data_IF_202015646857
#
_entry.id   IF_202015646857
#
_cell.length_a   1.000
_cell.length_b   1.000
_cell.length_c   1.000
_cell.angle_alpha   90.00
_cell.angle_beta   90.00
_cell.angle_gamma   90.00
#
_symmetry.space_group_name_H-M   'P 1'
#
loop_
_entity.id
_entity.type
_entity.pdbx_description
1 polymer ?
#
# COMPACT_ATOMS: atom_id res chain seq x y z
N UNK A 1 81.13 -59.52 -12.91
CA UNK A 1 81.05 -59.03 -11.52
C UNK A 1 79.73 -58.02 -11.75
N UNK A 2 78.59 -58.07 -10.77
CA UNK A 2 77.14 -57.59 -10.76
C UNK A 2 76.32 -57.03 -11.84
N UNK A 3 75.26 -57.75 -12.35
CA UNK A 3 74.35 -57.45 -12.82
C UNK A 3 73.54 -56.87 -12.10
N UNK A 4 72.21 -56.09 -12.84
CA UNK A 4 70.70 -55.73 -12.31
C UNK A 4 70.04 -55.75 -13.34
N UNK A 5 68.77 -56.38 -13.44
CA UNK A 5 67.79 -56.61 -13.01
C UNK A 5 66.81 -55.90 -13.11
N UNK A 6 65.93 -55.57 -14.16
CA UNK A 6 64.21 -54.91 -14.36
C UNK A 6 63.53 -55.04 -13.43
N UNK A 7 63.33 -53.81 -12.82
CA UNK A 7 61.83 -53.90 -11.93
C UNK A 7 60.69 -53.76 -12.58
N UNK A 8 59.62 -54.86 -12.46
CA UNK A 8 58.24 -54.91 -12.38
C UNK A 8 57.88 -53.47 -11.72
N UNK A 9 56.68 -52.86 -11.55
CA UNK A 9 55.90 -52.23 -11.00
C UNK A 9 54.71 -53.15 -10.31
N UNK A 10 53.91 -53.07 -8.83
CA UNK A 10 52.78 -53.67 -8.72
C UNK A 10 51.78 -52.56 -8.93
N UNK A 11 50.35 -53.23 -9.71
CA UNK A 11 49.28 -52.37 -9.68
C UNK A 11 48.32 -52.41 -8.38
N UNK A 12 48.50 -51.38 -7.93
CA UNK A 12 47.13 -51.27 -6.38
C UNK A 12 45.39 -51.54 -6.99
N UNK A 13 45.21 -52.48 -6.15
CA UNK A 13 43.73 -52.73 -5.95
C UNK A 13 43.08 -51.57 -5.18
N UNK A 14 41.93 -50.60 -5.38
CA UNK A 14 41.87 -49.92 -4.36
C UNK A 14 40.26 -50.62 -3.73
N UNK A 15 40.19 -50.79 -2.60
CA UNK A 15 38.91 -50.97 -1.94
C UNK A 15 38.32 -50.02 -1.81
N UNK A 16 36.85 -49.96 -2.59
CA UNK A 16 35.90 -49.07 -2.67
C UNK A 16 35.01 -49.28 -1.10
N UNK A 17 35.11 -48.71 0.05
CA UNK A 17 34.56 -48.97 0.95
C UNK A 17 32.83 -48.01 0.74
N UNK A 18 31.75 -48.27 1.08
CA UNK A 18 30.86 -48.11 0.46
C UNK A 18 30.07 -47.52 1.77
N UNK A 19 30.11 -46.07 2.29
CA UNK A 19 29.39 -45.20 3.63
C UNK A 19 28.12 -45.10 3.10
N UNK A 20 27.09 -46.11 3.51
CA UNK A 20 25.60 -45.76 3.92
C UNK A 20 25.85 -44.77 4.63
N UNK A 21 25.28 -43.70 3.84
CA UNK A 21 24.78 -42.31 5.07
C UNK A 21 23.47 -42.62 5.69
N UNK A 22 22.95 -42.99 6.93
CA UNK A 22 21.76 -42.38 7.41
C UNK A 22 20.99 -41.23 7.09
N UNK A 23 19.95 -40.54 6.00
CA UNK A 23 19.95 -39.31 5.48
C UNK A 23 18.65 -39.10 6.74
N UNK A 24 18.99 -38.60 7.87
CA UNK A 24 17.94 -38.10 8.40
C UNK A 24 16.76 -36.60 7.75
N UNK A 25 15.74 -37.29 7.30
CA UNK A 25 14.66 -36.18 6.70
C UNK A 25 14.14 -35.16 8.17
N UNK A 26 14.77 -34.11 7.90
CA UNK A 26 13.64 -33.83 8.85
C UNK A 26 12.27 -33.35 8.53
N UNK A 27 11.43 -33.23 9.35
CA UNK A 27 9.67 -32.93 9.13
C UNK A 27 10.90 -31.57 8.47
N UNK A 28 9.53 -31.41 7.30
CA UNK A 28 9.69 -29.65 7.11
C UNK A 28 8.67 -29.48 7.83
N UNK A 29 9.14 -28.23 8.46
CA UNK A 29 8.12 -27.17 9.12
C UNK A 29 7.04 -26.61 8.57
N UNK A 30 6.18 -26.56 9.16
CA UNK A 30 4.96 -25.87 8.39
C UNK A 30 5.42 -24.59 8.31
N UNK A 31 5.59 -23.43 7.31
CA UNK A 31 5.73 -22.16 6.92
C UNK A 31 4.22 -21.68 7.12
N UNK A 32 4.28 -20.95 8.10
CA UNK A 32 3.52 -19.26 7.90
C UNK A 32 3.43 -19.20 6.41
N UNK A 33 2.45 -18.79 5.83
CA UNK A 33 2.20 -18.32 4.19
C UNK A 33 1.52 -16.73 4.08
N UNK A 34 1.58 -15.86 3.57
CA UNK A 34 0.87 -14.94 2.97
C UNK A 34 0.42 -14.69 1.96
N UNK A 35 -0.94 -13.83 2.16
CA UNK A 35 -1.80 -13.46 0.44
C UNK A 35 -2.08 -12.01 0.60
N UNK A 36 -2.30 -11.45 -0.39
CA UNK A 36 -2.36 -9.70 -0.22
C UNK A 36 -2.62 -9.18 -1.34
N UNK A 37 -3.32 -8.28 -1.84
CA UNK A 37 -3.62 -7.10 -2.90
C UNK A 37 -4.24 -5.87 -2.79
N UNK A 38 -3.58 -5.02 -2.73
CA UNK A 38 -4.32 -3.62 -2.82
C UNK A 38 -3.97 -2.83 -4.06
N UNK A 39 -5.22 -2.01 -4.15
CA UNK A 39 -5.38 -1.67 -5.68
C UNK A 39 -6.13 -0.11 -5.76
N UNK A 40 -5.75 0.97 -6.03
CA UNK A 40 -6.60 2.26 -5.45
C UNK A 40 -7.90 2.22 -6.62
N UNK A 41 -7.93 1.95 -7.62
CA UNK A 41 -9.40 1.90 -8.45
C UNK A 41 -9.04 0.59 -8.85
N UNK A 42 -10.65 0.24 -9.64
CA UNK A 42 -10.94 -1.06 -10.25
C UNK A 42 -12.31 -0.02 -10.93
N UNK A 43 -11.97 -0.31 -12.30
CA UNK A 43 -13.20 0.60 -13.24
C UNK A 43 -13.57 -0.49 -14.33
N UNK A 44 -14.91 -0.83 -14.45
CA UNK A 44 -15.46 -1.86 -15.57
C UNK A 44 -16.88 -1.32 -15.67
N UNK A 45 -16.49 -1.15 -16.94
CA UNK A 45 -17.41 -0.74 -17.87
C UNK A 45 -17.67 -1.34 -18.84
N UNK A 46 -18.72 -1.57 -19.67
CA UNK A 46 -19.06 -1.85 -21.18
C UNK A 46 -17.64 -1.80 -22.21
N UNK A 47 -17.53 -0.43 -22.43
CA UNK A 47 -16.74 0.33 -23.14
C UNK A 47 -14.74 -0.09 -23.01
N UNK A 48 -14.40 -0.21 -20.88
CA UNK A 48 -13.00 -0.09 -20.26
C UNK A 48 -12.50 -2.22 -20.27
N UNK A 49 -13.51 -2.42 -20.50
CA UNK A 49 -13.56 -3.47 -19.49
C UNK A 49 -13.22 -3.68 -18.49
N UNK A 50 -12.64 -4.71 -17.42
CA UNK A 50 -11.84 -4.29 -16.40
C UNK A 50 -10.93 -3.95 -16.34
N UNK A 51 -10.18 -2.77 -15.32
CA UNK A 51 -9.22 -2.42 -15.43
C UNK A 51 -8.72 -2.08 -14.11
N UNK A 52 -7.78 -2.37 -13.63
CA UNK A 52 -6.68 -1.78 -12.00
C UNK A 52 -5.94 -0.41 -12.48
N UNK A 53 -6.26 0.07 -11.28
CA UNK A 53 -5.15 1.58 -11.43
C UNK A 53 -4.41 1.40 -10.33
N UNK A 54 -3.22 1.88 -10.36
CA UNK A 54 -2.02 1.19 -9.09
C UNK A 54 -2.41 0.23 -7.99
N UNK A 55 -2.14 -0.71 -9.14
CA UNK A 55 -2.05 -2.16 -7.99
C UNK A 55 -0.93 -2.85 -7.74
N UNK A 56 -0.94 -3.54 -6.37
CA UNK A 56 0.33 -4.16 -6.46
C UNK A 56 0.65 -5.48 -6.92
N UNK A 57 -0.58 -6.24 -7.34
CA UNK A 57 -0.54 -7.35 -7.84
C UNK A 57 -0.37 -8.26 -6.45
N UNK A 58 -0.69 -9.57 -6.52
CA UNK A 58 -0.53 -10.48 -5.41
C UNK A 58 0.92 -10.54 -4.66
N UNK A 59 1.05 -10.57 -3.09
CA UNK A 59 1.69 -10.78 -2.20
C UNK A 59 2.38 -11.77 -2.69
N UNK A 60 3.51 -12.46 -2.55
CA UNK A 60 4.02 -14.22 -2.79
C UNK A 60 3.54 -14.49 -1.30
N UNK A 61 3.58 -15.91 -1.67
CA UNK A 61 3.03 -16.98 -0.09
C UNK A 61 4.66 -17.08 0.73
N UNK A 62 5.63 -16.96 0.66
CA UNK A 62 6.69 -16.57 1.36
C UNK A 62 6.27 -15.18 2.21
N UNK A 63 5.31 -14.20 1.62
CA UNK A 63 5.48 -12.94 2.36
C UNK A 63 6.56 -11.59 1.40
N UNK A 64 7.07 -10.96 2.38
CA UNK A 64 7.61 -9.92 1.33
C UNK A 64 6.55 -8.39 1.37
N UNK A 65 7.19 -7.49 0.18
CA UNK A 65 6.42 -6.39 0.04
C UNK A 65 6.50 -5.55 -1.16
N UNK A 66 4.73 -5.46 -1.28
CA UNK A 66 4.24 -4.93 -2.56
C UNK A 66 3.66 -3.74 -2.51
N UNK A 67 3.81 -2.87 -3.94
CA UNK A 67 3.47 -1.69 -3.81
C UNK A 67 3.08 -0.60 -4.74
N UNK A 68 2.53 -0.04 -4.95
CA UNK A 68 2.17 1.04 -6.91
C UNK A 68 1.47 2.23 -6.56
N UNK A 69 1.43 3.43 -7.07
CA UNK A 69 0.94 4.40 -6.96
C UNK A 69 1.39 5.57 -8.32
N UNK A 70 0.18 6.12 -8.39
CA UNK A 70 0.07 7.29 -9.82
C UNK A 70 -0.46 8.87 -9.44
N UNK A 71 0.19 9.52 -9.65
CA UNK A 71 0.09 11.25 -9.24
C UNK A 71 -1.29 11.60 -9.71
N UNK A 72 -1.93 11.21 -10.99
CA UNK A 72 -3.28 11.71 -11.88
C UNK A 72 -3.61 10.56 -12.71
N UNK A 73 -4.77 9.97 -12.35
CA UNK A 73 -5.40 8.84 -13.66
C UNK A 73 -5.30 9.74 -14.98
N UNK A 74 -5.68 10.86 -15.11
CA UNK A 74 -5.18 11.17 -16.72
C UNK A 74 -3.88 10.98 -16.94
N UNK A 75 -2.41 11.01 -16.68
CA UNK A 75 -1.65 11.09 -17.04
C UNK A 75 -1.23 9.40 -17.67
N UNK A 76 -1.97 8.51 -17.67
CA UNK A 76 -2.23 7.49 -18.14
C UNK A 76 -2.62 7.59 -19.67
N UNK A 77 -3.41 9.03 -20.51
CA UNK A 77 -3.81 8.87 -21.52
C UNK A 77 -5.18 8.13 -21.97
N UNK A 78 -5.67 7.25 -20.70
CA UNK A 78 -7.05 6.91 -21.54
C UNK A 78 -8.31 7.91 -21.52
N UNK A 79 -8.50 8.28 -22.49
CA UNK A 79 -10.04 9.17 -22.70
C UNK A 79 -11.22 8.44 -22.24
N UNK A 80 -11.35 7.21 -22.41
CA UNK A 80 -12.56 6.05 -22.12
C UNK A 80 -12.22 6.33 -20.68
N UNK A 81 -11.11 6.01 -20.03
CA UNK A 81 -10.97 6.21 -18.35
C UNK A 81 -11.45 7.35 -18.17
N UNK A 82 -10.90 8.23 -18.51
CA UNK A 82 -11.22 9.77 -18.46
C UNK A 82 -12.94 10.26 -18.27
N UNK A 83 -13.72 9.20 -18.82
CA UNK A 83 -15.12 9.55 -18.90
C UNK A 83 -15.89 9.18 -17.58
N UNK A 84 -14.87 8.25 -16.76
CA UNK A 84 -15.21 7.04 -16.01
C UNK A 84 -15.06 7.59 -14.69
N UNK A 85 -13.46 7.72 -15.10
CA UNK A 85 -12.94 8.27 -13.22
C UNK A 85 -12.18 9.23 -13.51
N UNK A 86 -11.54 10.62 -12.70
CA UNK A 86 -10.63 10.94 -12.83
C UNK A 86 -10.56 11.14 -11.02
N UNK A 87 -9.18 10.60 -9.93
CA UNK A 87 -8.65 10.49 -9.35
C UNK A 87 -7.33 11.21 -9.25
N UNK A 88 -6.44 11.76 -8.41
CA UNK A 88 -4.98 12.18 -8.04
C UNK A 88 -4.40 11.44 -6.78
N UNK A 89 -3.06 11.13 -6.66
CA UNK A 89 -2.45 10.69 -5.77
C UNK A 89 -3.12 9.56 -4.85
N UNK A 90 -2.52 8.68 -5.74
CA UNK A 90 -2.87 7.48 -6.46
C UNK A 90 -1.88 6.36 -5.51
N UNK A 91 -2.15 5.52 -3.99
CA UNK A 91 -1.19 4.83 -3.82
C UNK A 91 -1.63 3.86 -3.09
N UNK A 92 -1.50 2.05 -3.41
CA UNK A 92 -1.86 1.45 -2.90
C UNK A 92 -0.16 0.46 -2.59
N UNK A 93 -0.35 -0.37 -1.39
CA UNK A 93 0.64 -1.00 -0.64
C UNK A 93 -0.23 -2.69 -0.35
N UNK A 94 0.88 -3.83 -0.40
CA UNK A 94 0.57 -4.84 0.81
C UNK A 94 2.09 -5.74 1.30
N UNK A 95 1.94 -6.19 2.56
CA UNK A 95 3.08 -6.97 2.88
C UNK A 95 2.70 -8.15 4.09
N UNK A 96 3.82 -9.32 4.07
CA UNK A 96 3.44 -9.78 4.65
C UNK A 96 4.95 -10.31 5.46
N UNK A 97 5.04 -10.72 6.85
CA UNK A 97 5.98 -11.18 7.34
C UNK A 97 5.28 -11.24 9.18
N UNK A 98 6.55 -12.20 10.02
CA UNK A 98 6.28 -11.95 11.38
C UNK A 98 4.64 -12.67 12.02
N UNK A 99 3.36 -13.17 11.15
CA UNK A 99 2.42 -13.79 11.56
C UNK A 99 1.61 -12.67 11.25
N UNK A 100 1.77 -11.15 10.66
CA UNK A 100 1.10 -10.72 10.01
C UNK A 100 1.14 -10.45 8.17
N UNK A 101 -0.33 -10.02 7.60
CA UNK A 101 -0.49 -9.30 6.87
C UNK A 101 -1.16 -8.47 6.62
N UNK A 102 -0.57 -7.45 5.90
CA UNK A 102 -1.58 -5.50 6.11
C UNK A 102 -1.04 -5.18 4.39
N UNK A 103 -2.38 -5.12 4.43
CA UNK A 103 -2.81 -3.97 3.10
C UNK A 103 -3.43 -2.96 3.25
N UNK A 104 -3.03 -1.62 2.54
CA UNK A 104 -3.89 -0.55 2.26
C UNK A 104 -3.55 0.50 0.89
N UNK A 105 -5.31 0.97 0.57
CA UNK A 105 -4.90 1.77 -0.56
C UNK A 105 -5.25 3.08 -0.19
N UNK A 106 -5.32 3.98 -1.30
CA UNK A 106 -5.85 5.06 -0.79
C UNK A 106 -5.83 6.34 -2.47
N UNK A 107 -6.89 6.92 -2.68
CA UNK A 107 -6.49 8.36 -3.39
C UNK A 107 -7.50 9.53 -2.92
N UNK A 108 -6.95 10.50 -4.09
CA UNK A 108 -7.85 11.95 -3.61
C UNK A 108 -8.40 12.58 -4.58
N UNK A 109 -9.28 13.08 -4.58
CA UNK A 109 -10.00 14.26 -5.42
C UNK A 109 -11.19 13.58 -6.75
N UNK A 110 -11.53 12.49 -6.06
CA UNK A 110 -12.38 11.57 -6.78
C UNK A 110 -13.58 11.95 -7.70
N UNK A 111 -13.91 11.44 -8.58
CA UNK A 111 -15.13 12.04 -9.84
C UNK A 111 -14.98 10.46 -10.19
N UNK A 112 -16.41 9.97 -10.30
CA UNK A 112 -16.78 8.49 -10.76
C UNK A 112 -17.37 9.29 -11.45
N UNK A 113 -18.33 8.34 -12.45
CA UNK A 113 -19.04 8.69 -13.89
C UNK A 113 -19.47 10.93 -13.42
N UNK A 114 -18.10 11.23 -14.18
CA UNK A 114 -18.59 13.06 -14.35
C UNK A 114 -20.23 13.13 -15.29
N UNK A 115 -20.75 14.30 -14.31
CA UNK A 115 -22.30 14.54 -15.01
C UNK A 115 -22.88 13.64 -15.35
N UNK A 116 -23.25 12.27 -14.56
CA UNK A 116 -24.06 11.61 -14.53
C UNK A 116 -24.83 11.43 -12.75
N UNK A 117 -26.28 10.73 -13.37
CA UNK A 117 -27.37 10.84 -12.03
C UNK A 117 -26.45 10.08 -11.25
N UNK A 118 -25.33 9.11 -11.48
CA UNK A 118 -25.34 8.34 -9.99
C UNK A 118 -23.50 8.73 -9.95
N UNK A 119 -23.25 9.92 -10.18
CA UNK A 119 -22.00 10.39 -10.09
C UNK A 119 -21.69 9.92 -8.44
N UNK A 120 -20.28 9.54 -8.15
CA UNK A 120 -19.87 10.09 -6.54
C UNK A 120 -18.88 10.82 -6.61
N UNK A 121 -18.61 11.61 -5.67
CA UNK A 121 -17.27 12.58 -5.30
C UNK A 121 -16.78 12.38 -3.99
N UNK A 122 -15.88 12.22 -4.01
CA UNK A 122 -14.88 12.47 -2.49
C UNK A 122 -13.46 13.19 -2.44
N UNK A 123 -13.25 13.78 -1.77
CA UNK A 123 -12.23 14.66 -1.51
C UNK A 123 -11.28 13.45 -0.84
N UNK A 124 -10.77 12.38 -0.27
CA UNK A 124 -10.85 11.30 0.14
C UNK A 124 -11.10 10.06 -0.01
N UNK A 125 -10.43 8.94 0.27
CA UNK A 125 -10.78 7.59 0.00
C UNK A 125 -9.65 7.05 0.61
N UNK A 126 -9.85 6.11 1.50
CA UNK A 126 -8.67 5.32 2.28
C UNK A 126 -9.55 3.80 2.95
N UNK A 127 -8.64 2.47 2.21
CA UNK A 127 -9.05 1.21 2.50
C UNK A 127 -8.14 0.33 3.47
N UNK A 128 -8.17 0.27 4.72
CA UNK A 128 -6.72 -0.90 5.27
C UNK A 128 -7.07 -2.02 5.62
N UNK A 129 -6.75 -3.15 5.36
CA UNK A 129 -6.49 -4.74 5.65
C UNK A 129 -5.62 -5.04 6.62
N UNK A 130 -5.63 -5.62 7.77
CA UNK A 130 -5.06 -6.65 8.77
C UNK A 130 -5.29 -7.95 8.43
N UNK A 131 -4.58 -8.49 8.41
CA UNK A 131 -4.52 -10.17 9.03
C UNK A 131 -3.26 -10.92 10.09
N UNK A 132 -3.84 -11.50 11.12
CA UNK A 132 -2.53 -12.09 11.84
C UNK A 132 -3.31 -13.25 12.58
N UNK A 133 -2.31 -14.24 13.00
CA UNK A 133 -2.76 -15.55 13.15
C UNK A 133 -3.43 -15.72 14.46
N UNK A 134 -4.22 -14.35 14.91
CA UNK A 134 -4.93 -13.83 16.20
C UNK A 134 -6.64 -13.89 15.19
N UNK A 135 -6.69 -13.08 14.46
CA UNK A 135 -7.72 -12.70 14.01
C UNK A 135 -7.40 -10.95 12.47
N UNK A 136 -8.80 -10.65 12.28
CA UNK A 136 -8.32 -10.10 11.21
C UNK A 136 -9.26 -8.51 11.85
N UNK A 137 -8.73 -7.63 10.86
CA UNK A 137 -9.09 -6.26 11.23
C UNK A 137 -9.18 -5.30 9.77
N UNK A 138 -9.85 -4.64 9.79
CA UNK A 138 -10.13 -3.41 8.56
C UNK A 138 -11.18 -2.20 8.71
N UNK A 139 -10.59 -1.09 7.78
CA UNK A 139 -11.61 -0.21 7.91
C UNK A 139 -11.08 0.84 7.06
N UNK A 140 -12.16 1.72 6.71
CA UNK A 140 -12.12 2.88 5.77
C UNK A 140 -12.23 4.44 6.31
N UNK A 141 -11.67 4.87 5.46
CA UNK A 141 -12.00 6.80 5.52
C UNK A 141 -12.00 7.45 4.54
N UNK A 142 -13.54 7.94 4.73
CA UNK A 142 -13.46 8.66 3.46
C UNK A 142 -14.37 9.99 4.07
N UNK A 143 -13.77 11.23 3.17
CA UNK A 143 -14.11 12.77 3.22
C UNK A 143 -14.69 13.02 2.34
N UNK A 144 -15.84 14.03 2.51
CA UNK A 144 -16.49 14.99 1.36
C UNK A 144 -17.04 14.14 0.45
N UNK A 145 -17.80 12.52 0.95
CA UNK A 145 -18.39 11.75 -0.17
C UNK A 145 -19.93 12.38 -0.33
N UNK A 146 -20.22 12.16 -1.92
CA UNK A 146 -21.56 12.68 -2.33
C UNK A 146 -21.63 11.55 -3.35
N UNK A 147 -23.15 11.39 -3.49
CA UNK A 147 -23.26 10.22 -4.36
C UNK A 147 -24.96 10.65 -5.05
N UNK A 148 -24.88 10.69 -6.57
CA UNK A 148 -26.03 11.49 -7.11
C UNK A 148 -26.31 12.94 -6.15
N UNK A 149 -25.53 13.63 -6.25
CA UNK A 149 -25.17 14.67 -5.77
C UNK A 149 -26.31 15.29 -4.43
N UNK A 150 -26.10 14.09 -3.66
CA UNK A 150 -26.46 14.30 -2.65
C UNK A 150 -25.25 14.19 -1.34
N UNK A 151 -25.54 14.84 -0.05
CA UNK A 151 -24.19 14.76 0.22
C UNK A 151 -24.56 13.14 1.38
N UNK A 152 -23.66 12.37 1.63
CA UNK A 152 -23.68 10.77 2.13
C UNK A 152 -22.90 11.23 3.68
N UNK A 153 -23.36 11.11 4.41
CA UNK A 153 -22.86 10.87 6.16
C UNK A 153 -22.17 9.21 6.13
N UNK A 154 -21.06 9.47 6.54
CA UNK A 154 -19.99 8.07 6.10
C UNK A 154 -20.25 7.69 7.98
N UNK A 155 -20.81 6.70 8.33
CA UNK A 155 -21.05 5.93 9.53
C UNK A 155 -20.10 5.24 10.39
N UNK A 156 -18.87 4.70 9.22
CA UNK A 156 -17.87 3.59 10.04
C UNK A 156 -18.44 2.41 10.25
N UNK A 157 -19.59 1.95 9.91
CA UNK A 157 -20.07 0.48 9.90
C UNK A 157 -19.59 0.21 8.63
N UNK A 158 -19.12 -1.23 8.90
CA UNK A 158 -18.80 -1.90 7.82
C UNK A 158 -20.41 -2.23 6.94
N UNK A 159 -20.09 -2.29 5.67
CA UNK A 159 -21.18 -2.41 4.46
C UNK A 159 -22.67 -0.97 4.80
N UNK A 160 -21.80 -0.57 4.45
CA UNK A 160 -23.27 0.48 5.11
C UNK A 160 -23.57 0.92 3.37
N UNK A 161 -24.88 0.84 2.86
CA UNK A 161 -25.44 0.39 1.80
C UNK A 161 -26.21 1.96 1.69
N UNK A 162 -26.52 2.60 0.42
CA UNK A 162 -26.89 3.98 -0.23
C UNK A 162 -27.66 3.31 -1.20
N UNK A 163 -28.76 3.73 -1.94
CA UNK A 163 -29.21 3.36 -3.23
C UNK A 163 -29.80 5.01 -3.56
N UNK A 164 -29.27 4.34 -5.54
CA UNK A 164 -30.36 5.61 -5.75
C UNK A 164 -31.28 5.25 -6.65
N UNK A 165 -32.52 6.05 -6.82
CA UNK A 165 -33.78 5.68 -7.86
C UNK A 165 -32.90 5.18 -9.18
N UNK A 166 -33.44 4.44 -9.98
CA UNK A 166 -32.47 3.41 -10.66
C UNK A 166 -31.81 2.33 -10.62
N UNK A 167 -31.29 2.26 -9.72
CA UNK A 167 -30.85 0.81 -8.94
C UNK A 167 -29.49 1.16 -8.82
N UNK A 168 -28.68 2.28 -9.02
CA UNK A 168 -27.48 2.68 -8.56
C UNK A 168 -27.06 2.38 -6.95
N UNK A 169 -26.18 1.21 -6.68
CA UNK A 169 -25.77 1.05 -5.50
C UNK A 169 -24.49 1.65 -5.10
N UNK A 170 -24.29 2.22 -4.18
CA UNK A 170 -23.40 2.37 -3.45
C UNK A 170 -22.62 1.93 -1.59
N UNK A 171 -21.80 0.89 -1.81
CA UNK A 171 -21.34 0.08 -0.51
C UNK A 171 -20.12 0.88 -0.11
N UNK A 172 -20.34 1.38 1.20
CA UNK A 172 -19.48 2.29 1.65
C UNK A 172 -18.78 1.29 3.05
N UNK A 173 -17.28 1.27 3.42
CA UNK A 173 -16.71 0.35 4.00
C UNK A 173 -17.41 -1.32 3.96
N UNK A 174 -17.16 -1.08 2.55
CA UNK A 174 -17.85 -3.05 2.61
C UNK A 174 -16.20 -3.71 2.95
N UNK A 175 -17.12 -4.88 3.46
CA UNK A 175 -15.61 -5.86 4.38
C UNK A 175 -16.36 -7.05 4.04
N UNK A 176 -15.51 -7.99 4.01
CA UNK A 176 -15.57 -8.92 3.87
C UNK A 176 -14.83 -10.09 4.45
N UNK A 177 -14.53 -10.83 5.44
CA UNK A 177 -14.30 -11.97 6.54
C UNK A 177 -14.25 -13.56 5.57
N UNK A 178 -12.97 -14.03 5.85
CA UNK A 178 -12.89 -15.13 5.44
C UNK A 178 -11.92 -15.73 6.41
N UNK A 179 -12.64 -16.47 7.59
CA UNK A 179 -11.29 -17.10 8.77
C UNK A 179 -11.79 -18.92 8.57
N UNK A 180 -10.71 -19.52 8.50
CA UNK A 180 -10.88 -21.25 8.78
C UNK A 180 -9.79 -21.56 9.38
N UNK A 181 -9.99 -22.59 10.31
CA UNK A 181 -8.82 -22.70 10.89
C UNK A 181 -7.33 -22.01 11.34
N UNK A 182 -6.55 -22.70 10.19
CA UNK A 182 -4.88 -21.38 10.42
C UNK A 182 -4.80 -20.34 9.07
N UNK A 183 -6.45 -20.14 8.86
CA UNK A 183 -6.35 -19.31 7.49
C UNK A 183 -7.25 -18.01 8.56
N UNK A 184 -6.84 -16.80 7.93
CA UNK A 184 -7.25 -15.67 8.11
C UNK A 184 -7.46 -14.19 6.85
N UNK A 185 -8.32 -14.26 6.56
CA UNK A 185 -8.42 -12.84 5.40
C UNK A 185 -9.20 -11.82 5.41
N UNK A 186 -8.96 -10.61 5.43
CA UNK A 186 -9.84 -9.14 4.94
C UNK A 186 -9.53 -8.37 4.06
N UNK A 187 -10.77 -8.42 3.38
CA UNK A 187 -11.28 -7.55 2.33
C UNK A 187 -11.52 -5.98 2.87
N UNK A 188 -11.05 -5.14 2.38
CA UNK A 188 -11.85 -3.95 2.61
C UNK A 188 -12.12 -3.26 0.78
N UNK A 189 -13.22 -3.06 0.70
CA UNK A 189 -13.42 -1.90 0.26
C UNK A 189 -14.08 -0.96 0.62
N UNK A 190 -12.96 0.34 0.40
CA UNK A 190 -13.68 1.42 1.08
C UNK A 190 -15.45 2.35 0.15
N UNK A 191 -14.91 2.22 -1.30
CA UNK A 191 -16.19 2.59 -2.09
C UNK A 191 -16.53 1.37 -3.34
N UNK A 192 -17.45 0.58 -3.44
CA UNK A 192 -18.35 0.15 -3.94
C UNK A 192 -19.06 0.05 -4.63
N UNK A 193 -19.25 1.22 -6.05
CA UNK A 193 -19.96 1.42 -6.74
C UNK A 193 -20.37 0.46 -8.19
N UNK A 194 -21.88 -0.03 -7.76
CA UNK A 194 -22.27 -0.11 -8.86
C UNK A 194 -23.54 0.07 -9.98
N UNK A 195 -23.45 0.01 -10.81
CA UNK A 195 -24.46 1.08 -11.80
C UNK A 195 -24.98 0.10 -12.80
N UNK A 196 -26.25 -0.44 -12.66
CA UNK A 196 -26.57 -1.75 -13.55
C UNK A 196 -26.30 -1.66 -15.29
N UNK A 197 -25.61 -2.13 -15.84
CA UNK A 197 -25.45 -1.83 -17.42
C UNK A 197 -24.62 -0.43 -17.81
N UNK A 198 -24.08 0.66 -16.98
CA UNK A 198 -23.22 1.37 -16.86
C UNK A 198 -21.63 0.88 -16.99
N UNK A 199 -21.85 0.80 -15.43
CA UNK A 199 -20.11 0.97 -14.41
C UNK A 199 -19.98 -0.03 -13.36
N UNK A 200 -19.08 -1.32 -13.31
CA UNK A 200 -18.84 -0.96 -11.55
C UNK A 200 -17.37 -0.47 -11.27
N UNK A 201 -17.56 0.30 -9.93
CA UNK A 201 -16.32 0.96 -9.60
C UNK A 201 -15.66 0.82 -8.26
N UNK A 202 -15.30 0.01 -8.25
CA UNK A 202 -14.05 -0.19 -6.41
C UNK A 202 -13.12 0.94 -6.73
N UNK A 203 -13.22 1.93 -5.51
CA UNK A 203 -12.14 3.05 -4.88
C UNK A 203 -11.68 2.55 -3.54
N UNK A 204 -10.00 2.84 -3.34
CA UNK A 204 -9.19 1.88 -2.81
C UNK A 204 -9.82 0.37 -2.26
N UNK A 205 -9.20 -0.85 -2.70
CA UNK A 205 -9.25 -2.26 -1.88
C UNK A 205 -7.89 -2.37 -1.11
N UNK A 206 -7.76 -3.05 -0.55
CA UNK A 206 -6.67 -3.59 0.33
C UNK A 206 -7.55 -5.04 0.65
N UNK A 207 -6.86 -6.00 0.47
CA UNK A 207 -7.09 -7.46 1.11
C UNK A 207 -5.14 -8.16 1.54
N UNK A 208 -5.75 -8.87 2.66
CA UNK A 208 -5.29 -9.49 3.45
C UNK A 208 -5.29 -9.99 3.92
N UNK A 209 -4.14 -11.63 3.83
CA UNK A 209 -4.27 -13.08 4.07
C UNK A 209 -3.19 -13.47 4.59
N UNK A 210 -3.74 -14.57 5.86
CA UNK A 210 -2.35 -14.90 6.43
C UNK A 210 -2.90 -16.54 6.85
N UNK A 211 -1.98 -17.67 6.30
CA UNK A 211 -2.18 -18.65 6.86
C UNK A 211 -1.23 -19.07 7.85
N UNK A 212 -1.57 -19.62 9.00
CA UNK A 212 -0.66 -19.70 10.02
C UNK A 212 -0.40 -20.75 10.38
N UNK A 213 1.01 -21.10 10.41
CA UNK A 213 1.75 -22.18 10.96
C UNK A 213 3.06 -22.14 12.20
N UNK A 214 2.74 -22.85 12.87
CA UNK A 214 4.35 -23.06 14.00
C UNK A 214 5.11 -22.20 14.09
N UNK A 215 6.08 -21.95 13.29
CA UNK A 215 6.74 -20.95 13.24
C UNK A 215 6.45 -19.16 11.99
N UNK A 216 6.55 -18.35 12.56
CA UNK A 216 6.45 -17.11 11.11
C UNK A 216 7.77 -16.62 10.85
N UNK A 217 8.55 -16.51 10.12
CA UNK A 217 9.43 -16.62 9.80
C UNK A 217 9.47 -14.72 10.66
N UNK A 218 10.81 -14.76 11.62
CA UNK A 218 11.29 -13.91 12.07
C UNK A 218 12.24 -12.68 10.98
N UNK A 219 11.50 -11.95 10.37
CA UNK A 219 12.21 -10.61 9.58
C UNK A 219 12.49 -9.61 11.03
N UNK A 220 12.98 -8.83 10.04
CA UNK A 220 13.65 -6.97 10.96
C UNK A 220 12.39 -6.36 11.48
N UNK A 221 12.91 -5.99 12.44
CA UNK A 221 11.56 -5.11 13.02
C UNK A 221 10.68 -4.45 11.94
N UNK A 222 9.81 -4.90 12.14
CA UNK A 222 8.39 -4.07 11.38
C UNK A 222 8.38 -2.55 12.03
N UNK A 223 8.31 -1.39 11.09
CA UNK A 223 7.85 -0.49 11.19
C UNK A 223 7.38 0.41 9.89
N UNK A 224 6.40 0.97 9.59
CA UNK A 224 6.02 0.84 8.38
C UNK A 224 4.90 2.64 8.65
N UNK A 225 4.97 3.43 7.81
CA UNK A 225 4.09 4.47 7.67
C UNK A 225 3.32 4.49 6.87
N UNK A 226 1.52 4.60 6.94
CA UNK A 226 1.10 4.91 5.67
C UNK A 226 0.50 5.73 6.17
N UNK A 227 0.06 6.59 4.82
CA UNK A 227 -1.35 7.78 5.12
C UNK A 227 -1.17 8.22 3.34
N UNK A 228 -2.64 9.00 4.06
CA UNK A 228 -2.97 9.96 2.45
C UNK A 228 -4.05 10.97 2.94
N UNK A 229 -4.15 12.04 2.32
CA UNK A 229 -4.96 13.22 2.81
C UNK A 229 -4.46 14.47 2.24
N UNK A 230 -5.30 15.95 2.72
CA UNK A 230 -4.34 17.06 2.48
C UNK A 230 -3.90 17.77 4.00
N UNK A 231 -3.05 18.90 3.65
CA UNK A 231 -2.89 19.94 4.79
C UNK A 231 -3.47 21.38 3.82
N UNK A 232 -3.67 22.13 4.33
CA UNK A 232 -4.23 23.68 4.05
C UNK A 232 -2.46 24.17 3.39
N UNK A 233 -2.56 24.30 2.49
CA UNK A 233 -1.07 25.27 1.92
C UNK A 233 -1.06 26.60 2.49
N UNK A 234 -1.62 27.16 1.61
CA UNK A 234 -2.16 28.85 1.52
C UNK A 234 -3.15 29.20 1.01
N UNK A 235 -3.93 30.26 1.97
CA UNK A 235 -5.09 30.68 1.89
C UNK A 235 -6.37 29.82 1.89
N UNK A 236 -7.28 29.59 0.88
CA UNK A 236 -8.20 28.08 0.50
C UNK A 236 -7.29 27.10 0.08
N UNK A 237 -6.35 27.23 -0.57
CA UNK A 237 -5.72 26.03 -1.04
C UNK A 237 -4.87 24.57 -0.24
N UNK A 238 -4.56 23.22 -0.59
CA UNK A 238 -4.63 22.20 -0.32
C UNK A 238 -3.15 22.05 -0.68
N UNK A 239 -2.53 21.12 -0.14
CA UNK A 239 -1.36 19.87 -0.72
C UNK A 239 -2.41 18.55 -0.35
N UNK A 240 -2.23 17.53 -1.70
CA UNK A 240 -2.61 16.57 -1.23
C UNK A 240 -1.52 15.38 -1.66
N UNK A 241 -1.33 14.38 -0.74
CA UNK A 241 -0.59 13.50 -0.53
C UNK A 241 -0.96 12.10 -0.27
N UNK A 242 -0.25 11.39 -0.19
CA UNK A 242 -0.38 10.03 -0.16
C UNK A 242 0.81 9.08 -0.19
N UNK A 243 1.18 8.33 1.36
CA UNK A 243 2.93 7.55 1.05
C UNK A 243 2.54 6.57 1.51
N UNK A 244 3.57 5.69 1.41
CA UNK A 244 3.68 4.67 2.24
C UNK A 244 5.45 4.37 2.58
N UNK A 245 5.98 4.36 3.83
CA UNK A 245 7.62 4.69 4.06
C UNK A 245 7.49 3.58 5.28
N UNK A 246 8.69 3.24 4.62
CA UNK A 246 9.51 2.50 5.72
C UNK A 246 9.61 0.60 5.97
N UNK A 247 10.35 -0.02 6.66
CA UNK A 247 10.60 -1.12 6.94
C UNK A 247 8.98 -2.35 6.72
N UNK A 248 9.23 -2.55 5.57
CA UNK A 248 7.87 -3.53 5.15
C UNK A 248 8.56 -4.90 6.70
N UNK A 249 7.33 -5.67 6.92
CA UNK A 249 7.44 -7.14 7.34
C UNK A 249 8.52 -7.82 6.41
N UNK A 250 9.24 -8.48 7.18
CA UNK A 250 10.30 -9.14 6.11
C UNK A 250 11.40 -8.15 5.86
N UNK A 251 11.29 -6.90 5.37
CA UNK A 251 12.67 -6.35 4.64
C UNK A 251 13.51 -5.28 5.73
N UNK A 252 14.86 -5.83 5.27
CA UNK A 252 15.89 -4.97 5.58
C UNK A 252 16.14 -3.19 5.63
N UNK A 253 15.63 -3.01 4.15
CA UNK A 253 16.06 -2.30 3.46
C UNK A 253 14.51 -0.98 3.49
N UNK A 254 14.04 -0.37 3.95
CA UNK A 254 12.86 0.70 4.03
C UNK A 254 12.30 0.96 2.40
N UNK A 255 11.21 0.97 1.98
CA UNK A 255 10.99 1.72 0.65
C UNK A 255 9.63 2.91 1.00
N UNK A 256 9.65 3.35 -0.28
CA UNK A 256 8.89 4.71 -0.09
C UNK A 256 7.66 4.93 -1.35
N UNK A 257 6.43 5.20 -1.45
CA UNK A 257 6.44 5.83 -2.22
C UNK A 257 5.38 7.02 -1.41
N UNK A 258 5.76 8.20 -2.08
CA UNK A 258 4.94 9.36 -1.29
C UNK A 258 4.66 10.49 -2.72
N UNK A 259 3.47 10.35 -3.07
CA UNK A 259 3.05 11.64 -4.23
C UNK A 259 2.29 12.68 -3.65
N UNK A 260 2.89 14.32 -3.82
CA UNK A 260 1.78 15.48 -3.21
C UNK A 260 2.20 15.92 -4.66
N UNK A 261 0.95 16.88 -4.49
CA UNK A 261 0.50 17.72 -5.38
C UNK A 261 0.15 18.60 -4.62
N UNK A 262 0.70 20.44 -4.89
CA UNK A 262 0.34 21.63 -4.44
C UNK A 262 -0.63 22.19 -5.26
N UNK A 263 -1.89 22.51 -5.29
CA UNK A 263 -2.87 23.32 -5.45
C UNK A 263 -2.88 24.70 -5.60
N UNK A 264 -2.11 25.36 -5.32
CA UNK A 264 -1.93 26.69 -5.17
C UNK A 264 -1.08 26.91 -6.06
N UNK A 265 -0.12 25.76 -6.27
CA UNK A 265 1.33 26.03 -7.43
C UNK A 265 0.97 25.27 -8.53
N UNK A 266 0.12 24.18 -8.45
CA UNK A 266 0.07 22.78 -9.54
C UNK A 266 1.40 21.81 -9.16
N UNK A 267 2.43 22.27 -8.52
CA UNK A 267 3.94 21.91 -8.58
C UNK A 267 3.26 19.80 -7.94
N UNK A 268 3.86 19.18 -8.38
CA UNK A 268 4.02 17.43 -8.58
C UNK A 268 5.12 17.12 -7.82
N UNK A 269 4.81 16.09 -6.77
CA UNK A 269 6.06 15.76 -6.22
C UNK A 269 6.03 13.93 -6.51
N UNK A 270 7.15 13.23 -6.39
CA UNK A 270 6.95 12.19 -6.94
C UNK A 270 8.24 11.14 -6.09
N UNK A 271 8.53 10.34 -4.86
CA UNK A 271 9.66 10.32 -4.59
C UNK A 271 10.32 9.29 -5.66
N UNK A 272 11.14 9.50 -6.08
CA UNK A 272 11.83 8.05 -6.31
C UNK A 272 12.80 7.65 -5.96
N UNK A 273 13.42 7.72 -4.54
CA UNK A 273 14.08 6.64 -3.34
C UNK A 273 14.01 7.61 -1.86
N UNK A 274 14.21 6.22 -1.74
CA UNK A 274 14.41 6.30 -0.03
C UNK A 274 15.74 6.22 0.28
N UNK A 275 16.75 7.45 1.66
CA UNK A 275 17.76 7.28 1.50
C UNK A 275 17.97 7.19 3.29
N UNK A 276 16.84 8.21 4.14
CA UNK A 276 16.93 7.61 5.53
C UNK A 276 15.28 7.12 5.80
N UNK A 277 14.85 6.61 7.09
CA UNK A 277 13.64 6.07 7.73
C UNK A 277 13.97 6.38 8.72
N UNK A 278 13.34 6.65 9.99
CA UNK A 278 13.10 6.81 11.65
C UNK A 278 12.24 7.00 12.35
N UNK A 279 12.14 7.13 13.99
CA UNK A 279 11.71 7.69 14.83
C UNK A 279 11.62 9.06 13.82
N UNK A 280 10.69 9.56 14.40
CA UNK A 280 10.37 11.32 14.31
C UNK A 280 10.47 12.00 15.58
N UNK A 281 9.52 13.15 15.77
CA UNK A 281 10.24 13.53 17.46
C UNK A 281 9.46 13.24 18.16
N UNK A 282 8.18 12.36 18.06
CA UNK A 282 7.43 11.46 19.13
C UNK A 282 7.50 10.18 18.55
N UNK A 283 7.01 9.16 19.62
CA UNK A 283 6.58 7.64 19.43
C UNK A 283 6.08 7.32 17.98
N UNK A 284 5.16 8.28 18.45
CA UNK A 284 4.09 7.61 16.92
C UNK A 284 4.28 8.52 15.80
N UNK A 285 5.82 9.66 15.29
CA UNK A 285 6.04 9.83 14.26
C UNK A 285 7.21 9.25 13.57
N UNK A 286 7.09 9.24 12.18
CA UNK A 286 8.43 8.84 11.16
C UNK A 286 8.92 10.09 10.74
N UNK A 287 10.03 9.73 10.19
CA UNK A 287 11.24 10.85 9.56
C UNK A 287 11.66 10.42 8.23
N UNK A 288 11.28 10.64 6.97
CA UNK A 288 11.58 9.89 6.07
C UNK A 288 12.04 10.74 4.90
N UNK A 289 13.34 10.25 4.09
CA UNK A 289 14.34 11.77 3.04
C UNK A 289 14.52 10.26 2.23
N UNK A 290 15.18 11.32 1.01
CA UNK A 290 15.37 10.77 -0.38
C UNK A 290 14.77 11.62 -1.67
N UNK A 291 15.40 11.16 -2.98
CA UNK A 291 15.11 12.00 -4.14
C UNK A 291 13.89 11.95 -4.42
N UNK A 292 13.60 12.60 -5.04
CA UNK A 292 12.44 12.82 -5.85
C UNK A 292 12.38 13.35 -6.95
N UNK A 293 11.34 13.51 -7.88
CA UNK A 293 10.89 14.75 -8.81
C UNK A 293 10.18 15.73 -8.84
N UNK A 294 10.71 16.97 -9.08
CA UNK A 294 9.32 17.71 -8.94
C UNK A 294 8.69 18.11 -10.48
N UNK A 295 7.33 18.10 -10.38
CA UNK A 295 7.10 18.33 -12.52
C UNK A 295 7.42 17.39 -12.86
N UNK A 296 8.23 16.27 -12.62
CA UNK A 296 8.74 14.83 -13.44
C UNK A 296 9.98 15.53 -13.78
N UNK A 297 10.73 16.71 -12.91
CA UNK A 297 12.22 16.18 -13.25
C UNK A 297 12.94 16.65 -11.89
N UNK A 298 14.14 15.30 -12.52
CA UNK A 298 15.36 14.52 -11.48
C UNK A 298 15.68 15.75 -10.84
N UNK A 299 16.24 15.45 -9.79
CA UNK A 299 17.96 15.72 -8.83
C UNK A 299 17.06 16.96 -8.02
N UNK A 300 15.72 16.59 -7.32
CA UNK A 300 15.02 17.05 -6.35
C UNK A 300 15.47 15.86 -5.19
N UNK A 301 15.31 16.36 -3.90
CA UNK A 301 15.23 15.35 -2.57
C UNK A 301 14.28 16.18 -1.66
N UNK A 302 14.20 15.46 -1.15
CA UNK A 302 12.34 15.83 -0.09
C UNK A 302 13.06 15.28 0.88
N UNK A 303 12.35 15.76 2.52
CA UNK A 303 12.10 15.29 3.23
C UNK A 303 11.00 15.74 4.03
N UNK A 304 10.06 14.33 4.83
CA UNK A 304 8.77 14.44 4.99
C UNK A 304 8.92 13.70 6.56
N UNK A 305 8.33 14.66 7.54
CA UNK A 305 7.71 13.88 8.68
C UNK A 305 5.97 13.82 8.85
N UNK A 306 5.84 12.28 9.53
CA UNK A 306 4.02 12.24 9.20
C UNK A 306 4.34 11.74 10.90
N UNK A 307 2.96 11.84 11.62
CA UNK A 307 2.60 11.90 12.90
C UNK A 307 1.16 11.07 12.83
N UNK A 308 1.27 9.71 13.49
CA UNK A 308 -0.49 9.23 13.99
C UNK A 308 0.01 9.71 15.13
N UNK A 309 -1.52 10.68 15.10
CA UNK A 309 -1.65 11.11 16.61
C UNK A 309 -2.96 11.12 17.16
N UNK A 310 -4.45 10.23 16.05
CA UNK A 310 -5.65 9.82 16.85
C UNK A 310 -6.71 9.37 15.66
N UNK A 311 -7.54 8.11 16.21
CA UNK A 311 -8.46 8.00 15.31
C UNK A 311 -9.35 8.45 15.31
N UNK A 312 -10.15 8.93 14.16
CA UNK A 312 -9.76 9.43 13.16
C UNK A 312 -8.49 10.59 12.80
N UNK A 313 -7.60 10.13 12.13
CA UNK A 313 -6.63 11.40 12.40
C UNK A 313 -6.88 12.86 11.64
N UNK A 314 -8.00 13.37 11.11
CA UNK A 314 -8.62 14.52 10.44
C UNK A 314 -7.90 15.88 11.85
N UNK A 315 -8.09 16.19 12.26
CA UNK A 315 -7.57 17.77 12.92
C UNK A 315 -6.94 16.59 13.83
N UNK A 316 -6.11 16.08 13.85
CA UNK A 316 -5.42 14.93 15.29
C UNK A 316 -3.87 15.00 14.24
N UNK A 317 -3.61 14.27 13.40
CA UNK A 317 -2.46 13.71 12.79
C UNK A 317 -1.79 14.84 11.26
N UNK A 318 -0.28 14.70 11.92
CA UNK A 318 0.42 15.37 10.95
C UNK A 318 0.79 15.03 9.64
N UNK A 319 1.17 15.97 8.60
CA UNK A 319 2.22 15.60 7.45
C UNK A 319 2.99 17.14 7.53
N UNK A 320 4.19 16.71 6.79
CA UNK A 320 4.97 18.07 6.59
C UNK A 320 6.26 17.31 5.43
N UNK A 321 6.43 18.16 4.62
CA UNK A 321 7.26 18.14 3.67
C UNK A 321 8.18 19.33 3.35
N UNK A 322 9.54 19.24 3.27
CA UNK A 322 10.36 19.85 2.63
C UNK A 322 11.16 19.60 1.45
N UNK A 323 10.92 20.55 0.11
CA UNK A 323 12.22 20.12 -1.04
C UNK A 323 13.49 20.78 -1.17
N UNK A 324 14.27 20.18 -1.93
CA UNK A 324 15.73 20.64 -1.62
C UNK A 324 16.35 20.66 -3.56
N UNK A 325 17.00 21.62 -3.47
CA UNK A 325 17.41 21.58 -4.99
C UNK A 325 18.73 21.62 -4.62
N UNK A 326 20.15 21.13 -4.81
CA UNK A 326 21.43 21.16 -4.48
C UNK A 326 21.44 21.55 -3.47
N UNK A 327 20.82 21.27 -2.33
CA UNK A 327 20.46 21.05 -1.04
C UNK A 327 20.43 22.70 -0.41
N UNK A 328 19.72 23.30 -1.07
CA UNK A 328 18.84 24.82 -0.89
C UNK A 328 17.33 24.31 -0.93
N UNK A 329 17.15 24.57 0.43
CA UNK A 329 15.72 24.19 0.78
C UNK A 329 14.98 25.81 -0.42
N UNK A 330 14.02 24.89 -1.21
CA UNK A 330 12.80 25.65 -2.24
C UNK A 330 11.80 25.71 -1.81
N UNK A 331 10.86 24.17 -1.09
CA UNK A 331 9.43 24.48 -0.46
C UNK A 331 9.36 23.75 0.61
N UNK A 332 8.65 24.31 1.28
CA UNK A 332 8.10 23.44 2.40
C UNK A 332 6.43 23.89 2.59
N UNK A 333 5.76 22.55 3.03
CA UNK A 333 4.60 22.89 3.36
C UNK A 333 4.13 21.80 4.69
N UNK A 334 3.22 22.03 4.99
CA UNK A 334 3.06 21.25 6.73
C UNK A 334 2.10 21.76 7.67
N UNK A 335 1.39 20.55 8.11
CA UNK A 335 0.27 20.83 9.23
C UNK A 335 -0.17 19.93 9.66
N UNK A 336 -1.31 20.05 10.67
CA UNK A 336 -2.23 18.93 10.76
C UNK A 336 -3.36 18.74 9.66
N UNK A 337 -3.56 17.73 9.62
CA UNK A 337 -4.86 17.38 8.29
C UNK A 337 -5.66 17.51 8.62
N UNK A 338 -6.31 18.43 7.47
CA UNK A 338 -7.73 19.22 7.01
C UNK A 338 -8.39 17.65 6.88
N UNK A 339 -7.94 16.49 6.34
CA UNK A 339 -8.48 15.63 6.02
C UNK A 339 -7.47 14.70 5.54
N UNK A 340 -8.33 13.07 5.58
CA UNK A 340 -7.01 12.09 5.88
C UNK A 340 -6.39 11.48 7.28
N UNK A 341 -5.82 10.55 6.81
CA UNK A 341 -5.29 10.02 8.13
C UNK A 341 -4.03 9.42 7.61
N UNK A 342 -3.21 9.11 8.84
CA UNK A 342 -1.88 8.72 9.01
C UNK A 342 -2.36 7.29 9.91
N UNK A 343 -1.18 6.26 9.34
CA UNK A 343 -1.06 5.55 10.32
C UNK A 343 -0.01 4.67 10.69
N UNK A 344 0.46 4.26 11.81
CA UNK A 344 1.64 4.08 11.89
C UNK A 344 1.50 2.35 12.37
N UNK A 345 2.38 1.66 11.62
CA UNK A 345 1.70 0.44 11.94
C UNK A 345 3.29 -0.40 12.38
N UNK A 346 2.87 -0.48 13.49
CA UNK A 346 3.89 -1.33 15.08
C UNK A 346 4.88 -1.05 14.72
N UNK A 347 5.34 0.25 15.42
CA UNK A 347 7.03 1.13 15.97
C UNK A 347 8.01 0.03 16.22
N UNK A 348 9.14 -0.51 15.69
CA UNK A 348 10.27 -0.49 15.69
C UNK A 348 10.83 0.06 17.76
N UNK A 349 11.00 -0.90 18.52
CA UNK A 349 11.17 -0.61 19.91
C UNK A 349 12.39 0.78 19.72
#
# INVERSE_FOLDING_TARGET
MNSPRWRFAPAAWGLITLITGLVCTSPAQAQTTFSGRAFAAFVNTPLTGPMFISDTGQLSPSGGARDDALLDTRDLGLATLNSVLTAEVLAASTSGANGTADSSASLANVVVLPGNAAQVTASFVRAESQATCTGVSGSSEIAGLTFGGTAITVTGQPNQTVTLPGGATLVINEQTTNSNGTSRQMQVNALHLTVPGVAEVILSSAESDINCAGTASQGPCHDFVSGGGWIVTTGTSHGNFGHNAGFKDGSLTPTVHLNYIDHATGMKVKATSITDYGPGRTATSRHFTGGATVDGVDGYTYSVDVADNDEPGKDADTFSITLFNAGQSVYEAGGTLAGGNVQLHKPCP
#
